data_IF_285751894638
#
_entry.id   IF_285751894638
#
_cell.length_a   1.000
_cell.length_b   1.000
_cell.length_c   1.000
_cell.angle_alpha   90.00
_cell.angle_beta   90.00
_cell.angle_gamma   90.00
#
_symmetry.space_group_name_H-M   'P 1'
#
loop_
_entity.id
_entity.type
_entity.pdbx_description
1 polymer ?
#
# COMPACT_ATOMS: atom_id res chain seq x y z
N UNK A 1 -9.72 14.46 25.43
CA UNK A 1 -8.40 14.16 24.66
C UNK A 1 -8.10 15.17 24.19
N UNK A 2 -6.81 15.04 23.42
CA UNK A 2 -6.10 16.10 22.71
C UNK A 2 -7.42 16.58 21.38
N UNK A 3 -6.83 18.20 21.09
CA UNK A 3 -7.27 18.48 20.02
C UNK A 3 -6.73 17.95 18.82
N UNK A 4 -7.19 17.41 18.02
CA UNK A 4 -6.36 16.27 17.17
C UNK A 4 -6.91 16.40 15.55
N UNK A 5 -6.28 17.06 14.65
CA UNK A 5 -6.40 17.25 13.17
C UNK A 5 -5.40 15.68 12.52
N UNK A 6 -6.31 14.86 11.72
CA UNK A 6 -5.70 14.01 10.56
C UNK A 6 -5.28 14.88 9.44
N UNK A 7 -4.69 15.15 8.50
CA UNK A 7 -4.50 15.03 7.44
C UNK A 7 -3.99 14.17 6.22
N UNK A 8 -4.97 14.10 5.24
CA UNK A 8 -4.57 12.54 4.61
C UNK A 8 -4.47 12.94 2.99
N UNK A 9 -3.86 12.79 2.21
CA UNK A 9 -3.98 13.28 0.90
C UNK A 9 -4.61 12.46 -0.11
N UNK A 10 -5.06 10.97 0.49
CA UNK A 10 -6.87 10.49 -0.58
C UNK A 10 -7.96 11.04 0.40
N UNK A 11 -8.88 10.48 -0.54
CA UNK A 11 -10.38 10.85 0.17
C UNK A 11 -10.91 9.34 1.34
N UNK A 12 -9.97 8.84 1.93
CA UNK A 12 -9.87 7.46 2.21
C UNK A 12 -8.98 7.13 3.24
N UNK A 13 -8.85 6.54 4.56
CA UNK A 13 -7.65 6.50 5.45
C UNK A 13 -7.40 4.74 4.97
N UNK A 14 -6.10 4.72 5.66
CA UNK A 14 -5.48 3.13 5.89
C UNK A 14 -4.38 3.25 4.48
N UNK A 15 -3.86 4.27 4.09
CA UNK A 15 -2.18 4.05 3.42
C UNK A 15 -2.50 3.54 2.75
N UNK A 16 -1.24 2.25 2.44
CA UNK A 16 -0.65 0.79 1.54
C UNK A 16 -1.91 -0.18 1.96
N UNK A 17 -2.75 0.19 2.72
CA UNK A 17 -4.13 -1.38 3.08
C UNK A 17 -5.00 -0.65 2.03
N UNK A 18 -5.47 0.46 1.47
CA UNK A 18 -6.41 0.57 1.11
C UNK A 18 -5.68 1.17 -0.32
N UNK A 19 -4.72 1.86 -0.08
CA UNK A 19 -4.70 2.77 -1.90
C UNK A 19 -3.35 1.39 -2.22
N UNK A 20 -2.70 0.89 -1.52
CA UNK A 20 -2.16 -0.12 -2.39
C UNK A 20 -2.67 -1.62 -2.12
N UNK A 21 -3.71 -1.90 -2.18
CA UNK A 21 -4.33 -3.00 -2.20
C UNK A 21 -3.32 -4.18 -0.83
N UNK A 22 -2.45 -3.56 0.24
CA UNK A 22 -2.02 -4.69 0.79
C UNK A 22 -2.97 -5.20 1.79
N UNK A 23 -3.42 -6.34 1.95
CA UNK A 23 -5.00 -6.66 2.33
C UNK A 23 -4.24 -7.64 3.90
N UNK A 24 -3.05 -8.40 3.67
CA UNK A 24 -2.43 -8.79 4.68
C UNK A 24 -2.33 -8.27 5.87
N UNK A 25 -2.41 -8.86 6.88
CA UNK A 25 -2.03 -8.09 8.23
C UNK A 25 -1.43 -9.57 8.95
N UNK A 26 -0.05 -9.09 9.17
CA UNK A 26 0.98 -10.10 9.50
C UNK A 26 0.66 -9.88 11.52
N UNK A 27 1.50 -11.17 12.31
CA UNK A 27 1.43 -10.91 13.49
C UNK A 27 0.65 -10.30 14.40
N UNK A 28 -0.76 -10.26 13.81
CA UNK A 28 -2.19 -9.48 14.78
C UNK A 28 -2.14 -10.07 16.10
N UNK A 29 -2.05 -11.31 16.47
CA UNK A 29 -2.60 -12.17 17.30
C UNK A 29 -1.01 -11.84 18.84
N UNK A 30 -0.18 -11.56 18.58
CA UNK A 30 0.86 -10.74 18.91
C UNK A 30 0.75 -9.12 19.27
N UNK A 31 -0.44 -8.30 19.21
CA UNK A 31 -0.32 -7.48 18.86
C UNK A 31 -1.55 -6.91 20.01
N UNK A 32 -1.41 -6.20 20.63
CA UNK A 32 -3.23 -5.69 21.60
C UNK A 32 -3.18 -4.36 21.34
N UNK A 33 -4.26 -4.01 21.91
CA UNK A 33 -4.75 -2.43 21.91
C UNK A 33 -5.56 -2.38 20.27
N UNK A 34 -5.30 -0.61 19.83
CA UNK A 34 -5.59 -0.44 18.50
C UNK A 34 -5.33 -1.86 17.19
N UNK A 35 -4.86 -2.39 17.09
CA UNK A 35 -4.36 -3.62 16.05
C UNK A 35 -5.32 -4.47 16.49
N UNK A 36 -5.88 -5.14 17.95
CA UNK A 36 -6.98 -6.16 18.32
C UNK A 36 -8.40 -5.65 18.49
N UNK A 37 -8.48 -4.30 18.93
CA UNK A 37 -10.06 -3.34 18.10
C UNK A 37 -10.17 -3.40 16.53
N UNK A 38 -9.41 -3.18 15.76
CA UNK A 38 -9.33 -2.84 14.13
C UNK A 38 -9.54 -4.83 13.79
N UNK A 39 -8.58 -5.35 14.50
CA UNK A 39 -9.17 -7.09 13.77
C UNK A 39 -10.85 -7.41 14.03
N UNK A 40 -10.98 -7.26 15.46
CA UNK A 40 -12.34 -7.53 15.68
C UNK A 40 -13.35 -6.56 15.37
N UNK A 41 -13.37 -5.42 14.84
CA UNK A 41 -13.70 -5.14 14.19
C UNK A 41 -14.57 -5.09 12.72
N UNK A 42 -13.01 -6.00 12.32
CA UNK A 42 -13.11 -6.29 10.56
C UNK A 42 -13.69 -7.52 10.93
N UNK A 43 -13.41 -8.30 12.15
CA UNK A 43 -14.80 -9.96 12.22
C UNK A 43 -15.88 -9.31 12.10
N UNK A 44 -16.10 -8.49 13.03
CA UNK A 44 -17.57 -7.96 13.24
C UNK A 44 -18.51 -7.73 11.89
N UNK A 45 -17.94 -6.60 11.11
CA UNK A 45 -18.24 -6.29 9.96
C UNK A 45 -18.58 -6.87 8.99
N UNK A 46 -17.96 -8.55 9.01
CA UNK A 46 -17.51 -9.48 8.18
C UNK A 46 -16.06 -9.62 7.11
N UNK A 47 -15.47 -8.32 7.13
CA UNK A 47 -14.38 -7.54 6.44
C UNK A 47 -13.02 -8.74 7.25
N UNK A 48 -13.09 -9.87 7.47
CA UNK A 48 -12.06 -10.50 8.15
C UNK A 48 -11.90 -12.08 7.15
N UNK A 49 -10.72 -12.73 7.23
CA UNK A 49 -10.66 -14.00 6.12
C UNK A 49 -9.32 -14.08 5.46
N UNK A 50 -10.33 -14.60 4.41
CA UNK A 50 -9.59 -15.08 3.10
C UNK A 50 -8.46 -15.73 3.15
N UNK A 51 -6.95 -14.59 2.88
CA UNK A 51 -5.91 -15.40 2.43
C UNK A 51 -5.37 -16.20 3.88
N UNK A 52 -5.12 -17.28 4.23
CA UNK A 52 -4.67 -18.08 5.72
C UNK A 52 -5.57 -16.96 6.55
N UNK A 53 -6.39 -16.86 6.66
CA UNK A 53 -7.24 -16.35 7.38
C UNK A 53 -6.87 -14.97 7.94
N UNK A 54 -5.49 -13.78 7.84
CA UNK A 54 -4.83 -12.82 8.14
C UNK A 54 -5.31 -11.78 6.92
N UNK A 55 -5.92 -12.24 6.23
CA UNK A 55 -6.69 -11.05 4.80
C UNK A 55 -7.58 -10.11 5.40
N UNK A 56 -7.96 -8.90 5.03
CA UNK A 56 -8.97 -8.26 5.34
C UNK A 56 -9.84 -7.78 3.42
N UNK A 57 -11.03 -7.44 3.73
CA UNK A 57 -12.01 -6.15 2.53
C UNK A 57 -11.35 -5.08 3.06
N UNK A 58 -10.46 -4.43 2.31
CA UNK A 58 -9.90 -2.79 2.40
C UNK A 58 -11.36 -2.11 2.46
N UNK A 59 -12.47 -2.31 1.24
CA UNK A 59 -13.68 -0.94 1.52
C UNK A 59 -14.02 -1.05 2.72
N UNK A 60 -14.01 -2.35 3.21
CA UNK A 60 -14.67 -2.60 4.80
C UNK A 60 -13.52 -1.98 6.10
N UNK A 61 -12.25 -2.08 5.52
CA UNK A 61 -11.30 -1.35 6.24
C UNK A 61 -11.41 0.12 6.43
N UNK A 62 -11.82 0.85 5.28
CA UNK A 62 -11.74 1.93 4.58
C UNK A 62 -12.87 2.86 5.85
N UNK A 63 -14.12 2.56 5.87
CA UNK A 63 -15.17 2.37 6.47
C UNK A 63 -14.84 2.92 8.20
N UNK A 64 -14.63 1.29 8.56
CA UNK A 64 -13.72 1.21 10.30
C UNK A 64 -12.89 2.15 10.34
N UNK A 65 -11.59 2.66 9.56
CA UNK A 65 -10.25 3.65 9.99
C UNK A 65 -11.73 4.75 9.70
N UNK A 66 -12.52 5.58 8.91
CA UNK A 66 -13.53 6.39 9.30
C UNK A 66 -14.41 6.78 10.29
N UNK A 67 -14.58 5.54 10.89
CA UNK A 67 -15.51 5.83 12.31
C UNK A 67 -14.56 5.46 13.41
N UNK A 68 -13.36 5.09 13.64
CA UNK A 68 -12.62 5.00 14.92
C UNK A 68 -12.23 6.49 14.74
N UNK A 69 -11.68 7.22 13.84
CA UNK A 69 -11.03 8.81 13.89
C UNK A 69 -12.48 9.61 14.24
N UNK A 70 -13.58 9.40 13.49
CA UNK A 70 -14.52 9.96 13.31
C UNK A 70 -14.71 10.09 15.35
N UNK A 71 -14.83 8.81 15.54
CA UNK A 71 -15.61 8.58 17.39
C UNK A 71 -14.74 8.99 18.23
N UNK A 72 -12.80 9.23 17.83
CA UNK A 72 -12.29 9.41 18.72
C UNK A 72 -12.39 11.08 19.07
N UNK A 73 -12.99 11.55 18.42
CA UNK A 73 -13.28 13.04 18.35
C UNK A 73 -12.23 13.81 17.68
N UNK A 74 -11.32 13.11 17.01
CA UNK A 74 -10.36 13.64 15.84
C UNK A 74 -10.95 14.21 14.65
N UNK A 75 -10.40 15.54 13.72
CA UNK A 75 -10.91 15.91 12.63
C UNK A 75 -10.09 15.41 11.47
N UNK A 76 -11.11 15.14 10.68
CA UNK A 76 -9.89 14.25 9.48
C UNK A 76 -10.08 15.69 8.33
N UNK A 77 -8.74 15.81 7.61
CA UNK A 77 -8.51 16.30 6.48
C UNK A 77 -8.71 15.51 4.86
N UNK A 78 -9.39 15.17 4.11
CA UNK A 78 -9.06 14.61 3.32
C UNK A 78 -8.77 15.66 2.24
N UNK A 79 -8.13 14.97 0.49
CA UNK A 79 -7.33 15.35 -0.33
C UNK A 79 -6.82 16.51 0.19
N UNK A 80 -5.71 16.27 0.93
CA UNK A 80 -5.07 17.18 1.33
C UNK A 80 -3.62 17.01 1.48
N UNK A 81 -2.63 17.42 0.58
CA UNK A 81 -1.43 17.36 0.76
C UNK A 81 -0.03 18.03 1.91
N UNK A 82 0.91 17.18 2.23
CA UNK A 82 1.85 17.99 2.57
C UNK A 82 2.72 18.85 2.08
N UNK A 83 2.56 19.71 2.17
CA UNK A 83 3.64 20.81 1.33
C UNK A 83 5.11 21.26 2.26
N UNK A 84 5.37 20.79 3.42
CA UNK A 84 6.43 21.53 4.31
C UNK A 84 6.13 21.00 5.45
N UNK A 85 7.31 21.30 6.49
CA UNK A 85 7.52 21.37 7.82
C UNK A 85 7.17 23.10 7.94
N UNK A 86 6.83 23.63 9.06
CA UNK A 86 7.02 25.04 9.42
C UNK A 86 7.58 24.66 11.19
N UNK A 87 8.91 25.24 10.73
CA UNK A 87 9.79 25.18 11.88
C UNK A 87 10.16 26.85 12.34
N UNK A 88 10.01 26.82 13.66
CA UNK A 88 10.55 27.98 14.79
C UNK A 88 11.65 27.62 15.46
N UNK A 89 13.31 28.26 14.54
CA UNK A 89 14.54 27.59 15.18
C UNK A 89 14.28 25.46 14.91
N UNK A 90 14.73 25.06 15.75
CA UNK A 90 14.77 23.55 15.91
C UNK A 90 13.52 22.84 16.26
N UNK A 91 12.81 24.09 16.58
CA UNK A 91 11.47 23.45 16.39
C UNK A 91 10.53 23.20 15.59
N UNK A 92 9.46 21.62 15.50
CA UNK A 92 8.84 21.50 14.07
C UNK A 92 6.95 22.17 14.96
N UNK A 93 6.44 23.20 14.71
CA UNK A 93 5.72 24.25 14.86
C UNK A 93 4.33 23.64 14.09
N UNK A 94 4.42 23.36 13.46
CA UNK A 94 2.87 23.01 12.15
C UNK A 94 3.83 22.55 10.92
N UNK A 95 2.87 22.46 9.95
CA UNK A 95 2.74 21.65 8.20
C UNK A 95 2.39 23.06 7.87
N UNK A 96 2.83 22.93 6.47
CA UNK A 96 2.42 24.10 5.33
C UNK A 96 1.27 22.45 4.38
N UNK A 97 0.11 22.76 4.38
CA UNK A 97 -0.69 22.28 3.38
C UNK A 97 -0.69 22.85 2.15
N UNK A 98 -1.70 22.02 1.42
CA UNK A 98 -2.37 22.10 0.15
C UNK A 98 -3.08 21.49 -0.39
N UNK A 99 -4.22 22.08 -0.51
CA UNK A 99 -5.61 21.29 -1.44
C UNK A 99 -6.45 22.03 -2.20
N UNK A 100 -7.61 21.77 -2.43
CA UNK A 100 -8.65 22.93 -3.67
C UNK A 100 -8.98 23.95 -2.89
N UNK A 101 -8.87 24.24 -1.39
CA UNK A 101 -9.05 26.02 -0.61
C UNK A 101 -7.60 26.64 -0.50
N UNK A 102 -6.50 26.26 -1.40
CA UNK A 102 -5.84 26.27 -1.60
C UNK A 102 -4.56 26.15 -0.41
N UNK A 103 -2.93 26.76 -0.23
CA UNK A 103 -2.06 26.54 0.84
C UNK A 103 -2.35 27.54 1.53
N UNK A 104 -2.14 26.91 2.56
CA UNK A 104 -2.26 27.22 4.49
C UNK A 104 -1.12 26.84 5.12
N UNK A 105 -1.05 27.38 6.52
CA UNK A 105 -0.15 26.87 7.57
C UNK A 105 -0.99 26.34 8.60
N UNK A 106 -0.66 24.78 9.32
CA UNK A 106 -1.59 24.20 10.59
C UNK A 106 -0.41 24.43 11.49
N UNK A 107 -0.98 25.29 12.29
CA UNK A 107 0.36 25.16 13.57
C UNK A 107 -0.40 24.13 14.67
N UNK A 108 0.67 23.34 15.04
CA UNK A 108 0.65 22.40 16.00
C UNK A 108 1.52 22.29 17.40
N UNK A 109 1.25 22.03 18.49
CA UNK A 109 2.26 21.77 19.88
C UNK A 109 2.87 20.22 19.40
N UNK A 110 2.32 19.40 18.71
CA UNK A 110 2.92 18.46 18.34
C UNK A 110 2.17 17.80 16.83
N UNK A 111 3.49 17.49 15.81
CA UNK A 111 2.87 17.11 15.19
C UNK A 111 3.66 15.42 15.06
N UNK A 112 2.80 14.50 14.19
CA UNK A 112 3.00 13.15 14.37
C UNK A 112 2.98 12.78 12.72
N UNK A 113 4.19 12.70 11.77
CA UNK A 113 4.95 12.13 10.90
C UNK A 113 4.09 10.71 10.54
N UNK A 114 2.76 10.25 9.91
CA UNK A 114 2.82 9.14 9.43
C UNK A 114 2.47 9.51 7.60
N UNK A 115 3.26 9.81 6.88
CA UNK A 115 3.43 10.05 5.64
C UNK A 115 4.13 8.78 4.84
N UNK A 116 4.15 7.91 5.83
CA UNK A 116 4.85 6.81 5.22
C UNK A 116 6.75 6.86 4.70
N UNK A 117 6.76 8.07 4.49
CA UNK A 117 7.92 7.70 3.25
C UNK A 117 8.99 9.38 4.20
N UNK A 118 8.95 9.84 5.64
CA UNK A 118 9.01 10.69 6.50
C UNK A 118 8.76 12.36 5.83
N UNK A 119 7.97 12.48 4.83
CA UNK A 119 8.08 13.81 4.24
C UNK A 119 8.44 14.56 5.33
N UNK A 120 7.61 14.73 6.48
CA UNK A 120 8.02 16.03 7.58
C UNK A 120 8.99 16.03 8.35
N UNK A 121 9.29 14.54 8.54
CA UNK A 121 10.80 15.08 8.78
C UNK A 121 11.85 15.59 8.00
N UNK A 122 12.15 14.96 6.75
CA UNK A 122 12.97 15.09 5.76
C UNK A 122 12.50 16.77 5.24
N UNK A 123 11.45 17.00 5.30
CA UNK A 123 11.21 18.76 5.40
C UNK A 123 11.55 19.82 6.17
N UNK A 124 11.67 18.94 7.16
CA UNK A 124 12.43 19.51 8.85
C UNK A 124 13.89 19.71 8.72
N UNK A 125 14.15 19.13 7.97
CA UNK A 125 15.90 19.06 7.66
C UNK A 125 16.41 17.80 8.77
N UNK A 126 15.24 16.85 9.40
CA UNK A 126 15.91 15.51 10.01
C UNK A 126 16.87 14.83 9.36
N UNK A 127 17.99 14.16 9.53
CA UNK A 127 19.02 13.52 8.84
C UNK A 127 18.11 12.49 8.60
N UNK A 128 18.40 11.79 7.40
CA UNK A 128 18.42 10.00 6.87
C UNK A 128 18.94 9.57 6.23
N UNK A 129 18.78 8.16 6.06
CA UNK A 129 19.48 7.30 4.70
C UNK A 129 18.31 7.02 3.92
N UNK A 130 18.53 6.31 3.21
CA UNK A 130 17.99 5.13 1.97
C UNK A 130 18.63 4.82 1.09
N UNK A 131 18.19 3.47 0.52
CA UNK A 131 18.24 2.59 0.19
C UNK A 131 19.51 2.02 0.99
N UNK A 132 19.89 0.90 0.23
CA UNK A 132 21.49 0.20 0.66
C UNK A 132 22.46 0.97 0.57
N UNK A 133 23.27 0.17 1.51
CA UNK A 133 24.92 1.26 1.80
C UNK A 133 26.06 1.18 0.18
N UNK A 134 25.72 -0.20 -0.55
CA UNK A 134 26.32 -0.56 -1.88
C UNK A 134 26.08 -0.04 -3.10
N UNK A 135 24.83 0.81 -3.25
CA UNK A 135 24.28 1.20 -4.23
C UNK A 135 23.42 2.40 -3.74
N UNK A 136 22.55 2.51 -2.75
CA UNK A 136 21.78 3.58 -2.78
C UNK A 136 20.50 3.43 -3.57
N UNK A 137 20.25 2.01 -3.78
CA UNK A 137 18.94 1.27 -4.39
C UNK A 137 17.91 1.39 -3.03
N UNK A 138 16.72 1.72 -2.96
CA UNK A 138 15.46 1.02 -2.24
C UNK A 138 15.18 -0.09 -2.70
N UNK A 139 14.08 -1.29 -1.86
CA UNK A 139 13.49 -2.24 -2.46
C UNK A 139 12.99 -1.81 -3.19
N UNK A 140 12.40 -2.80 -4.45
CA UNK A 140 11.61 -2.27 -5.75
C UNK A 140 10.16 -2.41 -5.16
N UNK A 141 9.46 -1.16 -5.87
CA UNK A 141 8.44 -0.87 -5.63
C UNK A 141 7.38 -1.85 -6.33
N UNK A 142 6.00 -2.40 -6.02
CA UNK A 142 4.86 -3.38 -6.57
C UNK A 142 3.66 -2.74 -6.46
N UNK A 143 3.18 -2.77 -7.56
CA UNK A 143 1.59 -2.38 -7.61
C UNK A 143 0.94 -3.57 -8.14
N UNK A 144 -0.22 -3.15 -6.74
CA UNK A 144 -1.37 -4.61 -7.04
C UNK A 144 -2.42 -4.44 -8.13
N UNK A 145 -3.05 -5.60 -8.03
CA UNK A 145 -3.93 -5.19 -9.26
C UNK A 145 -5.30 -6.34 -8.23
N UNK A 146 -6.53 -5.81 -8.81
CA UNK A 146 -7.56 -7.29 -8.34
C UNK A 146 -8.45 -7.86 -9.47
N UNK A 147 -8.34 -9.20 -9.30
CA UNK A 147 -9.07 -10.12 -10.06
C UNK A 147 -10.48 -10.06 -9.86
N UNK A 148 -11.13 -10.63 -10.05
CA UNK A 148 -12.53 -11.12 -10.14
C UNK A 148 -12.87 -12.60 -10.95
N UNK A 149 -14.40 -12.81 -10.39
CA UNK A 149 -14.45 -14.33 -11.09
C UNK A 149 -13.73 -15.78 -10.96
N UNK A 150 -12.82 -15.39 -9.88
CA UNK A 150 -11.76 -16.53 -9.20
C UNK A 150 -12.05 -17.35 -8.45
N UNK A 151 -12.57 -18.73 -8.61
CA UNK A 151 -13.06 -19.53 -7.28
C UNK A 151 -12.14 -19.51 -6.51
N UNK A 152 -12.59 -19.81 -5.40
CA UNK A 152 -11.84 -19.80 -4.10
C UNK A 152 -10.44 -21.14 -4.10
N UNK A 153 -9.33 -20.19 -4.80
CA UNK A 153 -8.45 -21.71 -4.15
C UNK A 153 -7.37 -20.81 -3.40
N UNK A 154 -7.18 -21.92 -2.22
CA UNK A 154 -6.02 -21.60 -2.07
C UNK A 154 -4.38 -21.83 -2.72
N UNK A 155 -4.41 -21.73 -3.70
CA UNK A 155 -3.08 -22.07 -4.65
C UNK A 155 -2.00 -21.50 -3.72
N UNK A 156 -1.14 -22.66 -3.24
CA UNK A 156 0.22 -22.60 -3.06
C UNK A 156 1.01 -21.59 -4.10
N UNK A 157 1.06 -20.36 -4.08
CA UNK A 157 2.48 -19.34 -4.75
C UNK A 157 2.92 -20.56 -5.93
N UNK A 158 3.87 -21.44 -5.91
CA UNK A 158 4.34 -22.11 -6.18
C UNK A 158 3.41 -23.17 -7.60
N UNK A 159 2.20 -23.32 -7.11
CA UNK A 159 1.19 -24.00 -7.97
C UNK A 159 0.52 -23.05 -9.07
N UNK A 160 0.43 -21.76 -8.75
CA UNK A 160 0.23 -20.83 -9.82
C UNK A 160 1.63 -20.21 -10.66
N UNK A 161 2.54 -19.97 -10.24
CA UNK A 161 3.47 -20.06 -10.97
C UNK A 161 4.10 -21.13 -12.13
N UNK A 162 4.00 -22.54 -11.30
CA UNK A 162 4.00 -23.64 -12.19
C UNK A 162 3.14 -23.58 -13.56
N UNK A 163 2.04 -23.45 -13.18
CA UNK A 163 0.81 -23.67 -14.02
C UNK A 163 1.67 -22.28 -15.24
N UNK A 164 1.61 -21.21 -14.88
CA UNK A 164 2.03 -20.27 -15.86
C UNK A 164 3.50 -20.42 -17.10
N UNK A 165 4.72 -20.97 -15.92
CA UNK A 165 5.24 -21.41 -16.83
C UNK A 165 4.90 -22.45 -17.62
N UNK A 166 4.32 -23.66 -16.76
CA UNK A 166 3.73 -24.82 -18.16
C UNK A 166 3.13 -24.25 -19.26
N UNK A 167 2.51 -23.51 -19.03
CA UNK A 167 1.47 -23.01 -20.02
C UNK A 167 2.19 -22.15 -21.01
N UNK A 168 3.34 -20.88 -20.77
CA UNK A 168 4.61 -20.35 -21.43
C UNK A 168 5.04 -21.49 -22.48
N UNK A 169 5.63 -22.69 -21.45
CA UNK A 169 6.40 -23.55 -22.59
C UNK A 169 5.07 -24.40 -23.68
N UNK A 170 3.98 -24.57 -23.39
CA UNK A 170 3.14 -24.73 -23.96
C UNK A 170 2.97 -24.18 -25.42
N UNK A 171 2.91 -22.70 -24.81
CA UNK A 171 2.45 -22.14 -26.13
C UNK A 171 3.48 -21.29 -27.06
N UNK A 172 4.56 -21.32 -26.60
CA UNK A 172 5.87 -21.34 -27.17
C UNK A 172 6.77 -19.88 -26.93
N UNK A 173 5.31 -18.75 -25.82
CA UNK A 173 6.19 -17.51 -24.84
C UNK A 173 6.46 -17.63 -24.04
N UNK A 174 7.57 -17.23 -23.80
CA UNK A 174 8.33 -17.34 -22.16
C UNK A 174 7.75 -16.22 -21.50
N UNK A 175 8.23 -16.83 -20.08
CA UNK A 175 7.27 -15.98 -19.62
C UNK A 175 8.53 -15.65 -18.64
N UNK A 176 8.35 -14.26 -19.21
CA UNK A 176 9.19 -12.77 -19.05
C UNK A 176 8.91 -11.64 -17.72
N UNK A 177 8.57 -12.09 -16.58
CA UNK A 177 7.95 -11.00 -15.83
C UNK A 177 8.52 -10.41 -14.85
N UNK A 178 8.71 -9.20 -14.49
CA UNK A 178 9.71 -8.58 -13.55
C UNK A 178 9.93 -9.38 -12.36
N UNK A 179 8.85 -10.12 -11.35
CA UNK A 179 8.85 -10.68 -10.58
C UNK A 179 8.47 -12.25 -11.02
N UNK A 180 8.81 -13.54 -10.33
CA UNK A 180 9.17 -14.73 -10.49
C UNK A 180 7.76 -15.51 -10.16
N UNK A 181 7.42 -14.59 -8.84
CA UNK A 181 6.80 -15.50 -7.53
C UNK A 181 5.19 -14.95 -7.67
N UNK A 182 4.53 -15.15 -8.12
CA UNK A 182 3.18 -14.54 -8.42
C UNK A 182 2.68 -14.64 -6.29
N UNK A 183 2.03 -13.62 -6.12
CA UNK A 183 1.27 -13.67 -4.55
C UNK A 183 -0.56 -13.76 -5.06
N UNK A 184 -1.13 -14.23 -4.87
CA UNK A 184 -2.67 -14.09 -5.12
C UNK A 184 -3.35 -13.89 -3.81
N UNK A 185 -4.08 -13.03 -3.31
CA UNK A 185 -4.47 -13.26 -2.08
C UNK A 185 -6.31 -13.01 -1.85
N UNK A 186 -6.45 -14.04 -1.23
CA UNK A 186 -7.76 -13.68 -1.63
C UNK A 186 -8.42 -12.91 -0.48
N UNK A 187 -9.63 -12.36 -1.21
CA UNK A 187 -10.42 -11.28 -0.33
C UNK A 187 -11.44 -12.29 0.77
N UNK A 188 -11.66 -11.49 1.63
CA UNK A 188 -13.07 -12.85 2.55
C UNK A 188 -14.81 -12.21 1.63
N UNK A 189 -14.62 -14.11 1.55
CA UNK A 189 -15.99 -13.78 1.46
C UNK A 189 -16.55 -13.47 0.38
N UNK A 190 -15.79 -13.67 -0.75
CA UNK A 190 -16.15 -13.41 -2.62
C UNK A 190 -15.64 -13.87 -3.55
N UNK A 191 -15.66 -13.94 -4.55
CA UNK A 191 -14.41 -14.61 -5.03
C UNK A 191 -14.27 -13.74 -6.26
N UNK A 192 -12.91 -12.30 -5.10
CA UNK A 192 -12.12 -11.80 -5.72
C UNK A 192 -10.70 -11.89 -5.24
N UNK A 193 -9.52 -11.23 -6.11
CA UNK A 193 -8.26 -11.57 -5.02
C UNK A 193 -7.61 -10.39 -5.16
N UNK A 194 -6.62 -9.91 -4.75
CA UNK A 194 -5.33 -8.92 -5.16
C UNK A 194 -3.93 -10.19 -5.14
N UNK A 195 -3.27 -9.13 -6.39
CA UNK A 195 -2.71 -9.64 -6.82
C UNK A 195 -1.22 -8.95 -7.13
N UNK A 196 -0.15 -9.70 -6.57
CA UNK A 196 1.10 -9.03 -6.22
C UNK A 196 2.10 -9.78 -7.22
N UNK A 197 2.19 -9.67 -8.86
CA UNK A 197 3.03 -9.78 -9.89
C UNK A 197 3.96 -8.95 -10.32
N UNK A 198 4.62 -7.85 -9.64
CA UNK A 198 5.66 -6.98 -10.55
C UNK A 198 6.54 -6.32 -9.56
N UNK A 199 7.67 -6.13 -10.37
CA UNK A 199 8.72 -5.65 -9.18
C UNK A 199 9.32 -4.42 -10.20
N UNK A 200 8.92 -2.97 -9.80
CA UNK A 200 9.84 -2.12 -10.46
C UNK A 200 11.41 -1.97 -9.46
N UNK A 201 12.37 -1.62 -10.34
CA UNK A 201 13.30 -1.31 -9.84
C UNK A 201 13.73 -0.19 -10.01
N UNK A 202 15.43 0.10 -9.16
CA UNK A 202 16.02 1.24 -9.57
C UNK A 202 15.23 3.12 -9.90
N UNK A 203 14.12 2.88 -9.44
CA UNK A 203 13.24 4.00 -9.40
C UNK A 203 13.30 4.75 -7.65
N UNK A 204 14.03 5.65 -7.54
CA UNK A 204 13.71 6.20 -6.06
C UNK A 204 12.30 6.87 -5.64
N UNK A 205 11.78 5.92 -4.73
CA UNK A 205 10.63 6.42 -4.53
C UNK A 205 10.15 8.16 -3.73
N UNK A 206 10.97 8.73 -3.90
CA UNK A 206 11.08 10.05 -3.34
C UNK A 206 11.12 10.69 -4.68
N UNK A 207 11.44 10.44 -5.56
CA UNK A 207 11.61 11.22 -6.76
C UNK A 207 10.52 11.25 -7.43
N UNK A 208 9.27 12.65 -8.03
CA UNK A 208 8.37 12.60 -8.76
C UNK A 208 8.47 11.56 -9.85
N UNK A 209 9.05 12.23 -10.73
CA UNK A 209 9.90 11.34 -11.54
C UNK A 209 10.03 10.45 -11.97
N UNK A 210 10.94 9.91 -11.16
CA UNK A 210 11.10 8.53 -11.57
C UNK A 210 9.78 7.75 -10.66
N UNK A 211 9.33 7.99 -9.89
CA UNK A 211 8.09 7.23 -8.44
C UNK A 211 6.50 7.54 -10.05
N UNK A 212 6.47 8.29 -11.31
CA UNK A 212 5.60 8.44 -11.80
C UNK A 212 5.86 7.22 -13.09
N UNK A 213 7.30 7.53 -13.41
CA UNK A 213 7.60 5.86 -14.30
C UNK A 213 7.44 5.06 -14.18
N UNK A 214 7.53 4.19 -12.59
CA UNK A 214 7.08 3.16 -12.18
C UNK A 214 6.00 3.04 -12.06
N UNK A 215 4.96 3.80 -11.62
CA UNK A 215 3.87 3.88 -11.54
C UNK A 215 3.30 3.60 -12.95
N UNK A 216 3.21 4.23 -14.23
CA UNK A 216 3.23 3.81 -16.03
C UNK A 216 4.09 2.54 -16.36
N UNK A 217 5.19 2.02 -16.03
CA UNK A 217 5.57 0.74 -16.21
C UNK A 217 4.90 -0.12 -15.00
N UNK A 218 4.88 -0.23 -14.11
CA UNK A 218 3.33 -1.17 -13.17
C UNK A 218 2.27 -1.23 -13.86
N UNK A 219 1.79 -0.56 -14.56
CA UNK A 219 0.43 -0.62 -15.40
C UNK A 219 0.49 -1.19 -16.55
N UNK A 220 1.46 -0.95 -17.41
CA UNK A 220 1.87 -1.73 -18.42
C UNK A 220 2.12 -3.11 -17.79
N UNK A 221 3.23 -3.43 -16.99
CA UNK A 221 3.13 -4.50 -16.68
C UNK A 221 2.30 -5.13 -16.16
N UNK A 222 1.00 -5.07 -15.24
CA UNK A 222 0.04 -5.40 -14.84
C UNK A 222 -1.14 -5.86 -16.09
N UNK A 223 -1.18 -5.16 -17.23
CA UNK A 223 -2.52 -5.57 -18.27
C UNK A 223 -1.42 -6.71 -19.23
N UNK A 224 -0.26 -6.50 -19.08
CA UNK A 224 0.87 -8.06 -19.75
C UNK A 224 0.19 -8.91 -19.23
N UNK A 225 0.55 -8.45 -17.99
CA UNK A 225 -0.14 -9.87 -16.99
C UNK A 225 -1.30 -10.17 -17.37
N UNK A 226 -2.51 -9.89 -17.10
CA UNK A 226 -3.58 -9.95 -17.37
C UNK A 226 -4.20 -10.81 -18.43
N UNK A 227 -3.51 -10.20 -19.85
CA UNK A 227 -4.03 -10.68 -20.81
C UNK A 227 -2.98 -12.10 -21.13
N UNK A 228 -1.77 -12.22 -20.82
CA UNK A 228 -0.93 -13.43 -20.33
C UNK A 228 -2.05 -14.62 -20.01
N UNK A 229 -2.13 -14.31 -18.74
CA UNK A 229 -2.63 -15.35 -17.86
C UNK A 229 -3.78 -15.81 -18.46
N UNK A 230 -4.93 -14.64 -19.12
CA UNK A 230 -6.33 -14.82 -19.23
C UNK A 230 -6.57 -15.93 -20.66
N UNK A 231 -5.64 -15.75 -21.75
CA UNK A 231 -5.22 -16.33 -22.53
C UNK A 231 -4.32 -17.50 -22.67
N UNK A 232 -3.48 -17.86 -21.46
CA UNK A 232 -2.64 -18.86 -21.73
C UNK A 232 -2.75 -19.76 -20.76
N UNK A 233 -3.42 -19.11 -19.11
CA UNK A 233 -3.36 -20.23 -18.03
C UNK A 233 -4.77 -20.64 -17.63
N UNK A 234 -5.49 -21.97 -18.03
CA UNK A 234 -6.84 -22.15 -18.42
C UNK A 234 -7.73 -21.95 -16.72
N UNK A 235 -6.86 -21.97 -15.81
CA UNK A 235 -7.43 -21.37 -14.52
C UNK A 235 -8.06 -20.32 -14.46
N UNK A 236 -7.27 -19.65 -14.90
CA UNK A 236 -7.57 -17.61 -15.23
C UNK A 236 -8.50 -17.11 -16.51
N UNK A 237 -8.55 -18.24 -17.36
CA UNK A 237 -9.72 -18.17 -18.75
C UNK A 237 -11.21 -17.20 -18.22
N UNK A 238 -11.74 -17.13 -17.36
CA UNK A 238 -13.08 -16.39 -17.25
C UNK A 238 -12.95 -15.77 -15.70
N UNK A 239 -11.47 -14.71 -15.77
CA UNK A 239 -11.31 -13.65 -14.77
C UNK A 239 -11.27 -12.29 -15.64
N UNK A 240 -11.71 -11.56 -14.47
CA UNK A 240 -11.82 -10.25 -14.78
C UNK A 240 -10.45 -9.08 -13.97
N UNK A 241 -10.09 -8.32 -14.83
CA UNK A 241 -9.42 -7.10 -14.54
C UNK A 241 -10.51 -6.20 -13.71
N UNK A 242 -10.42 -6.52 -12.25
CA UNK A 242 -11.53 -5.46 -11.46
C UNK A 242 -10.76 -4.28 -11.03
N UNK A 243 -9.64 -4.46 -11.09
CA UNK A 243 -8.81 -2.43 -10.32
C UNK A 243 -7.32 -3.14 -10.36
N UNK A 244 -6.67 -1.88 -10.40
CA UNK A 244 -5.33 -1.48 -10.37
C UNK A 244 -5.40 -0.62 -9.05
N UNK A 245 -4.59 -1.02 -7.71
CA UNK A 245 -4.18 -0.27 -6.98
C UNK A 245 -4.01 1.64 -7.11
N UNK A 246 -4.91 1.86 -6.57
CA UNK A 246 -4.53 3.74 -6.55
C UNK A 246 -2.95 4.40 -6.48
N UNK A 247 -2.29 3.26 -5.98
CA UNK A 247 -0.69 3.72 -5.83
C UNK A 247 0.05 2.31 -5.63
N UNK A 248 1.34 2.59 -6.27
CA UNK A 248 2.31 1.85 -6.06
C UNK A 248 2.61 1.15 -5.21
N UNK A 249 3.25 0.58 -4.46
CA UNK A 249 3.38 0.23 -2.91
C UNK A 249 4.75 0.58 -2.98
N UNK A 250 5.06 1.52 -2.32
CA UNK A 250 6.49 1.90 -1.54
C UNK A 250 7.07 0.48 -0.16
N UNK A 251 8.43 0.13 -0.81
CA UNK A 251 8.65 -0.62 0.48
C UNK A 251 9.62 -0.04 1.08
N UNK A 252 10.49 0.74 0.86
CA UNK A 252 11.38 1.35 1.23
C UNK A 252 11.61 2.49 0.93
N UNK A 253 11.50 3.43 1.52
CA UNK A 253 12.25 5.16 1.71
C UNK A 253 13.00 5.65 2.31
N UNK A 254 12.74 6.67 3.30
CA UNK A 254 13.55 6.98 4.14
C UNK A 254 13.44 6.95 4.90
N UNK A 255 14.95 6.72 6.06
CA UNK A 255 15.22 6.15 7.36
C UNK A 255 15.34 7.29 8.27
N UNK A 256 14.53 7.22 8.52
CA UNK A 256 14.82 9.01 9.56
C UNK A 256 15.80 8.52 10.77
N UNK A 257 16.59 9.38 10.95
CA UNK A 257 17.67 9.26 12.25
C UNK A 257 17.15 9.62 13.63
N UNK A 258 16.18 9.18 14.10
CA UNK A 258 15.69 9.52 15.27
C UNK A 258 16.95 9.45 16.81
N UNK A 259 16.14 10.08 17.79
CA UNK A 259 16.42 9.97 19.25
C UNK A 259 16.26 8.32 19.59
N UNK A 260 15.42 7.57 19.02
CA UNK A 260 15.18 6.25 19.60
C UNK A 260 14.84 5.92 18.01
N UNK A 261 15.43 4.21 17.63
CA UNK A 261 15.15 3.22 16.61
C UNK A 261 14.55 2.40 17.28
N UNK A 262 13.68 1.57 16.93
CA UNK A 262 13.32 -0.01 17.25
C UNK A 262 13.92 -0.68 16.25
N UNK A 263 14.13 -1.32 17.48
CA UNK A 263 15.24 -3.25 17.07
C UNK A 263 14.57 -4.35 16.94
#
# INVERSE_FOLDING_TARGET
GAKTLLIERYGFLGGMWSAGFIIPLFDFENKHYIVSEIVNELKARGGWGGYYDIAFDFEIMKKLLDDMVTQSGAQILFHTFLAGAYCEGEDVKGVFIQNKSGRSLVKAKVVIDCTGDGDVAASAGVPFTMGRESDNLCQPVTCMFMLGNIEYMQPHHYAIRDAVIEAGKACGIPFEFSYKRPFVLQLPNCKRCVVMWNHVRKKPPTDAVAFSEAELESREEIHRIFHYIKENVPMFKDVELIAIAPQTGVRESRHIHGIYTLE
#
